data_IF_169084709465
#
_entry.id   IF_169084709465
#
_cell.length_a   1.000
_cell.length_b   1.000
_cell.length_c   1.000
_cell.angle_alpha   90.00
_cell.angle_beta   90.00
_cell.angle_gamma   90.00
#
_symmetry.space_group_name_H-M   'P 1'
#
loop_
_entity.id
_entity.type
_entity.pdbx_description
1 polymer ?
#
# COMPACT_ATOMS: atom_id res chain seq x y z
N UNK A 1 -35.27 11.87 -5.63
CA UNK A 1 -35.38 11.81 -6.70
C UNK A 1 -36.67 11.76 -6.76
N UNK A 2 -37.26 12.64 -7.22
CA UNK A 2 -38.96 12.68 -7.41
C UNK A 2 -39.21 12.37 -9.01
N UNK A 3 -39.71 10.62 -9.14
CA UNK A 3 -40.26 10.70 -10.71
C UNK A 3 -41.69 10.71 -10.52
N UNK A 4 -42.25 10.95 -11.85
CA UNK A 4 -43.61 11.31 -12.34
C UNK A 4 -43.95 9.83 -13.00
N UNK A 5 -44.78 8.43 -12.71
CA UNK A 5 -44.89 7.17 -13.73
C UNK A 5 -46.48 7.97 -13.51
N UNK A 6 -46.70 7.34 -14.93
CA UNK A 6 -47.82 7.36 -15.75
C UNK A 6 -48.87 5.91 -15.34
N UNK A 7 -49.62 6.04 -14.60
CA UNK A 7 -50.21 5.37 -14.10
C UNK A 7 -51.62 4.95 -15.04
N UNK A 8 -52.19 3.92 -15.41
CA UNK A 8 -53.45 3.68 -16.04
C UNK A 8 -54.60 3.42 -14.83
N UNK A 9 -55.23 4.00 -14.34
CA UNK A 9 -56.46 3.74 -13.16
C UNK A 9 -57.80 2.84 -13.88
N UNK A 10 -58.25 2.14 -13.16
CA UNK A 10 -59.19 1.07 -13.73
C UNK A 10 -60.22 1.79 -14.05
N UNK A 11 -60.62 2.46 -15.45
CA UNK A 11 -61.22 3.31 -15.64
C UNK A 11 -60.91 3.68 -17.07
N UNK A 12 -59.67 3.73 -17.55
CA UNK A 12 -58.82 3.81 -19.01
C UNK A 12 -58.40 5.24 -18.86
N UNK A 13 -58.22 6.08 -17.64
CA UNK A 13 -57.65 7.24 -17.68
C UNK A 13 -56.53 7.30 -16.66
N UNK A 14 -55.62 8.08 -17.79
CA UNK A 14 -54.32 7.99 -17.27
C UNK A 14 -53.93 9.33 -16.41
N UNK A 15 -53.61 8.88 -15.05
CA UNK A 15 -52.75 10.08 -13.95
C UNK A 15 -51.48 9.76 -13.78
N UNK A 16 -50.76 10.70 -13.28
CA UNK A 16 -49.10 10.57 -12.55
C UNK A 16 -49.43 10.33 -11.49
N UNK A 17 -48.88 9.48 -10.71
CA UNK A 17 -48.07 9.58 -9.33
C UNK A 17 -47.04 9.87 -9.43
N UNK A 18 -47.07 10.77 -8.20
CA UNK A 18 -45.27 10.76 -7.53
C UNK A 18 -45.17 9.76 -6.73
N UNK A 19 -43.99 9.25 -7.25
CA UNK A 19 -43.47 8.02 -6.39
C UNK A 19 -42.18 8.97 -6.22
N UNK A 20 -41.76 9.04 -4.82
CA UNK A 20 -40.82 9.25 -3.98
C UNK A 20 -39.69 7.77 -3.82
N UNK A 21 -39.17 7.44 -4.78
CA UNK A 21 -38.24 6.67 -4.10
C UNK A 21 -36.80 7.39 -3.67
N UNK A 22 -37.04 6.54 -2.03
CA UNK A 22 -36.09 6.67 -0.94
C UNK A 22 -35.13 5.89 -2.16
N UNK A 23 -33.87 6.90 -1.62
CA UNK A 23 -32.68 5.97 -2.12
C UNK A 23 -32.37 4.60 -1.39
N UNK A 24 -32.55 3.82 -2.02
CA UNK A 24 -32.63 2.09 -1.65
C UNK A 24 -30.95 2.26 -1.35
N UNK A 25 -30.87 2.00 0.06
CA UNK A 25 -29.50 1.99 0.63
C UNK A 25 -28.96 0.32 0.24
N UNK A 26 -28.79 0.40 -0.94
CA UNK A 26 -27.82 -1.15 -1.50
C UNK A 26 -26.97 -1.88 0.25
N UNK A 27 -27.47 -2.88 0.29
CA UNK A 27 -26.33 -3.36 1.40
C UNK A 27 -24.78 -3.47 0.94
N UNK A 28 -23.86 -2.47 2.05
CA UNK A 28 -22.71 -2.88 1.83
C UNK A 28 -22.36 -3.68 1.19
N UNK A 29 -22.65 -5.29 1.29
CA UNK A 29 -22.18 -6.57 0.61
C UNK A 29 -22.44 -6.64 -0.86
N UNK A 30 -22.61 -5.36 -1.52
CA UNK A 30 -23.15 -5.21 -2.99
C UNK A 30 -22.27 -4.21 -3.28
N UNK A 31 -21.20 -3.64 -2.80
CA UNK A 31 -20.21 -2.64 -2.99
C UNK A 31 -18.43 -3.26 -3.03
N UNK A 32 -17.71 -2.84 -3.91
CA UNK A 32 -16.54 -3.81 -3.83
C UNK A 32 -15.33 -2.84 -2.80
N UNK A 33 -14.68 -3.45 -2.49
CA UNK A 33 -14.14 -2.80 -1.23
C UNK A 33 -13.89 -1.21 -1.58
N UNK A 34 -13.49 -0.76 -2.99
CA UNK A 34 -12.67 0.53 -3.05
C UNK A 34 -13.80 1.45 -3.46
N UNK A 35 -14.81 1.24 -3.57
CA UNK A 35 -16.39 2.08 -4.03
C UNK A 35 -16.92 2.96 -2.52
N UNK A 36 -17.14 4.54 -2.82
CA UNK A 36 -17.42 5.28 -1.69
C UNK A 36 -15.94 6.33 -1.49
N UNK A 37 -16.24 6.92 -0.32
CA UNK A 37 -15.34 8.14 0.32
C UNK A 37 -14.17 7.70 0.31
N UNK A 38 -12.62 8.22 -0.49
CA UNK A 38 -11.62 7.98 -0.18
C UNK A 38 -10.40 9.59 -0.23
N UNK A 39 -9.76 9.41 0.74
CA UNK A 39 -8.61 11.30 0.84
C UNK A 39 -7.37 9.87 0.07
N UNK A 40 -7.04 11.07 -0.40
CA UNK A 40 -5.17 11.03 -1.52
C UNK A 40 -4.61 11.81 -0.35
N UNK A 41 -3.05 11.26 -0.04
CA UNK A 41 -2.13 11.76 0.55
C UNK A 41 -0.92 11.79 0.05
N UNK A 42 -0.19 12.71 -0.68
CA UNK A 42 1.05 13.08 -1.28
C UNK A 42 2.09 13.31 -0.34
N UNK A 43 2.84 12.71 0.25
CA UNK A 43 3.78 13.39 1.18
C UNK A 43 5.43 13.52 0.71
N UNK A 44 5.92 14.69 0.96
CA UNK A 44 7.48 14.53 0.78
C UNK A 44 8.30 13.70 1.18
N UNK A 45 9.55 13.58 0.86
CA UNK A 45 10.68 12.13 1.41
C UNK A 45 10.65 12.70 2.86
N UNK A 46 10.76 11.75 3.81
CA UNK A 46 10.40 11.28 5.34
C UNK A 46 11.98 10.40 5.33
N UNK A 47 12.16 10.50 7.05
CA UNK A 47 12.71 9.35 7.26
C UNK A 47 11.61 7.94 7.35
N UNK A 48 12.54 6.71 7.66
CA UNK A 48 12.05 5.68 7.62
C UNK A 48 11.06 5.64 9.02
N UNK A 49 11.25 5.78 10.20
CA UNK A 49 10.38 6.42 11.29
C UNK A 49 9.21 7.13 11.13
N UNK A 50 9.39 8.54 10.40
CA UNK A 50 8.23 9.17 10.18
C UNK A 50 7.24 8.56 9.15
N UNK A 51 7.67 7.97 8.41
CA UNK A 51 6.63 7.19 7.21
C UNK A 51 6.16 5.97 7.84
N UNK A 52 6.63 5.20 8.72
CA UNK A 52 6.05 4.07 9.61
C UNK A 52 5.21 5.01 10.72
N UNK A 53 5.78 5.91 11.31
CA UNK A 53 4.52 6.60 11.91
C UNK A 53 3.40 7.14 11.19
N UNK A 54 3.42 7.69 10.29
CA UNK A 54 2.15 8.14 9.85
C UNK A 54 1.38 6.84 8.95
N UNK A 55 1.85 6.65 8.52
CA UNK A 55 1.01 5.08 8.06
C UNK A 55 0.67 4.32 9.44
N UNK A 56 1.09 4.11 10.15
CA UNK A 56 0.44 3.53 11.70
C UNK A 56 -0.96 4.70 12.20
N UNK A 57 -0.29 5.83 12.26
CA UNK A 57 -1.59 7.05 12.62
C UNK A 57 -2.95 7.07 11.70
N UNK A 58 -2.38 6.66 9.97
CA UNK A 58 -3.78 6.82 9.42
C UNK A 58 -4.88 5.17 9.45
N UNK A 59 -4.00 4.34 9.94
CA UNK A 59 -4.31 3.06 10.47
C UNK A 59 -5.46 3.52 11.55
N UNK A 60 -4.87 3.55 12.28
CA UNK A 60 -5.40 4.07 14.00
C UNK A 60 -6.37 5.29 13.72
N UNK A 61 -6.23 5.77 12.69
CA UNK A 61 -7.47 7.32 12.08
C UNK A 61 -8.77 6.07 11.44
N UNK A 62 -8.17 5.57 10.58
CA UNK A 62 -9.37 4.88 9.69
C UNK A 62 -9.80 3.97 10.83
N UNK A 63 -9.59 3.32 11.79
CA UNK A 63 -10.30 2.53 12.83
C UNK A 63 -11.11 3.18 13.63
N UNK A 64 -10.95 4.76 14.18
CA UNK A 64 -11.80 5.83 14.90
C UNK A 64 -13.19 6.18 13.82
N UNK A 65 -12.40 6.75 12.29
CA UNK A 65 -13.31 7.69 12.00
C UNK A 65 -13.96 7.07 10.34
N UNK A 66 -13.41 5.84 10.40
CA UNK A 66 -13.75 4.84 9.05
C UNK A 66 -13.21 5.52 7.59
N UNK A 67 -12.31 6.40 7.80
CA UNK A 67 -11.72 7.04 6.53
C UNK A 67 -11.05 6.26 6.06
N UNK A 68 -11.00 5.94 5.06
CA UNK A 68 -9.94 5.29 3.34
C UNK A 68 -8.80 6.26 3.37
N UNK A 69 -7.62 5.91 3.24
CA UNK A 69 -6.69 6.54 2.60
C UNK A 69 -5.54 5.68 1.87
N UNK A 70 -5.44 6.65 0.61
CA UNK A 70 -4.30 6.21 -0.31
C UNK A 70 -3.32 6.90 0.02
N UNK A 71 -2.09 6.86 0.51
CA UNK A 71 -0.76 7.32 0.31
C UNK A 71 0.38 7.14 -0.27
N UNK A 72 0.92 8.05 -1.13
CA UNK A 72 2.13 8.07 -2.21
C UNK A 72 2.78 8.70 -1.21
N UNK A 73 4.46 8.17 -0.85
CA UNK A 73 5.39 8.95 -0.28
C UNK A 73 6.39 8.52 -1.34
N UNK A 74 7.83 8.87 -0.52
CA UNK A 74 9.29 8.64 -0.77
C UNK A 74 9.98 8.32 0.19
N UNK A 75 11.25 7.91 0.32
CA UNK A 75 12.50 8.15 1.35
C UNK A 75 13.36 9.71 1.46
N UNK A 76 13.88 9.88 2.66
CA UNK A 76 14.37 10.99 2.83
C UNK A 76 16.20 10.33 2.67
N UNK A 77 16.42 9.01 2.46
CA UNK A 77 17.16 8.61 2.01
C UNK A 77 17.37 7.02 2.02
N UNK A 78 18.97 6.33 1.82
CA UNK A 78 18.60 4.85 1.64
C UNK A 78 17.83 4.37 2.86
N UNK A 79 17.59 3.08 3.07
CA UNK A 79 16.31 2.84 4.40
C UNK A 79 16.26 1.41 4.50
N UNK A 80 17.00 0.22 5.04
CA UNK A 80 16.50 -0.96 5.54
C UNK A 80 15.35 -0.67 6.05
N UNK A 81 14.52 -1.37 5.67
CA UNK A 81 12.90 -1.95 6.35
C UNK A 81 12.99 -3.45 6.93
N UNK A 82 13.09 -3.64 8.03
CA UNK A 82 12.71 -5.28 8.82
C UNK A 82 11.09 -5.21 8.80
N UNK A 83 10.97 -6.53 8.07
CA UNK A 83 9.65 -7.22 8.76
C UNK A 83 9.32 -7.27 10.52
N UNK A 84 7.82 -7.08 10.88
CA UNK A 84 7.58 -6.81 12.30
C UNK A 84 8.16 -8.05 13.21
N UNK A 85 8.37 -9.09 12.56
CA UNK A 85 9.07 -10.46 13.36
C UNK A 85 10.06 -10.99 12.85
N UNK A 86 11.31 -10.28 12.39
CA UNK A 86 11.74 -10.55 11.69
C UNK A 86 13.66 -9.85 12.71
N UNK A 87 14.17 -11.49 12.96
CA UNK A 87 15.51 -10.92 13.83
C UNK A 87 15.97 -10.13 13.00
N UNK A 88 16.91 -9.22 14.10
CA UNK A 88 17.84 -7.60 13.67
C UNK A 88 18.91 -8.38 14.28
N UNK A 89 18.81 -8.47 15.54
CA UNK A 89 20.19 -8.91 16.39
C UNK A 89 20.99 -9.53 15.99
N UNK A 90 22.74 -9.24 15.76
CA UNK A 90 23.24 -10.41 15.31
C UNK A 90 23.08 -10.55 13.74
N UNK A 91 22.23 -10.21 13.16
CA UNK A 91 21.68 -10.47 11.59
C UNK A 91 22.20 -9.10 10.66
N UNK A 92 22.32 -7.89 11.14
CA UNK A 92 22.29 -6.79 10.70
C UNK A 92 24.16 -6.75 10.63
N UNK A 93 24.64 -6.14 9.82
CA UNK A 93 25.80 -5.57 9.72
C UNK A 93 25.69 -4.20 9.92
N UNK A 94 25.51 -3.55 11.37
CA UNK A 94 25.10 -1.85 11.53
C UNK A 94 26.53 -1.16 11.06
N UNK A 95 27.47 -1.55 10.93
CA UNK A 95 28.63 -0.53 10.78
C UNK A 95 28.66 -0.56 9.28
N UNK A 96 28.77 -1.76 8.45
CA UNK A 96 28.48 -1.60 7.08
C UNK A 96 27.51 -0.56 7.06
N UNK A 97 26.10 -0.72 6.93
CA UNK A 97 25.20 0.15 6.84
C UNK A 97 25.11 1.67 7.06
N UNK A 98 25.61 1.97 8.40
CA UNK A 98 26.31 3.32 9.08
C UNK A 98 26.80 4.28 7.59
N UNK A 99 28.40 3.02 7.72
CA UNK A 99 28.72 3.54 6.24
C UNK A 99 29.02 3.80 5.17
N UNK A 100 27.27 2.91 4.18
CA UNK A 100 26.88 2.94 3.31
C UNK A 100 25.60 3.93 3.59
N UNK A 101 25.41 5.08 4.51
CA UNK A 101 24.23 5.78 5.13
C UNK A 101 23.24 5.11 5.28
N UNK A 102 22.73 3.89 5.25
CA UNK A 102 21.77 3.33 5.08
C UNK A 102 21.52 3.43 6.71
N UNK A 103 20.34 4.04 6.45
CA UNK A 103 18.76 4.01 8.05
C UNK A 103 18.67 2.69 8.07
N UNK A 104 18.07 2.72 9.14
CA UNK A 104 17.52 1.73 9.77
C UNK A 104 15.34 1.70 10.33
N UNK A 105 14.53 0.49 10.18
CA UNK A 105 13.47 1.06 10.68
C UNK A 105 12.88 -0.33 10.67
N UNK A 106 12.34 -0.90 11.85
CA UNK A 106 11.48 -2.05 11.70
C UNK A 106 9.88 -0.90 11.10
N UNK A 107 8.96 -1.93 10.38
CA UNK A 107 7.64 -1.68 10.02
C UNK A 107 6.83 -2.74 10.52
N UNK A 108 5.57 -2.11 11.24
CA UNK A 108 4.42 -2.36 11.60
C UNK A 108 4.38 -3.56 10.67
N UNK A 109 4.13 -4.08 9.53
CA UNK A 109 3.98 -5.56 8.92
C UNK A 109 4.98 -6.16 8.68
N UNK A 110 4.48 -7.55 8.51
CA UNK A 110 5.22 -8.87 8.17
C UNK A 110 6.34 -8.30 7.12
N UNK A 111 6.78 -9.76 6.22
CA UNK A 111 7.64 -10.06 5.19
C UNK A 111 9.21 -9.81 6.17
N UNK A 112 9.85 -9.78 4.54
CA UNK A 112 11.21 -9.96 5.02
C UNK A 112 12.01 -8.25 4.69
N UNK A 113 13.39 -8.35 4.96
CA UNK A 113 13.88 -6.80 4.90
C UNK A 113 13.84 -6.40 3.59
N UNK A 114 13.85 -5.32 3.79
CA UNK A 114 13.69 -4.47 1.64
C UNK A 114 14.48 -3.04 1.60
N UNK A 115 15.52 -2.96 0.90
CA UNK A 115 15.85 -1.49 1.07
C UNK A 115 15.26 -0.67 0.43
N UNK A 116 14.58 0.64 1.11
CA UNK A 116 13.68 1.60 0.13
C UNK A 116 14.99 2.46 -0.22
N UNK A 117 14.82 3.18 -1.28
CA UNK A 117 15.96 4.13 -1.92
C UNK A 117 15.28 4.61 -3.25
N UNK A 118 15.52 4.43 -4.20
CA UNK A 118 14.74 4.46 -5.51
C UNK A 118 13.50 4.30 -5.75
N UNK A 119 12.47 4.34 -5.35
CA UNK A 119 11.21 3.45 -5.21
C UNK A 119 10.22 4.97 -5.23
N UNK A 120 8.84 4.66 -5.60
CA UNK A 120 7.98 4.89 -5.29
C UNK A 120 7.36 3.82 -3.84
N UNK A 121 6.63 4.49 -2.56
CA UNK A 121 6.28 3.68 -1.49
C UNK A 121 4.48 3.96 -1.74
N UNK A 122 3.77 2.76 -1.83
CA UNK A 122 1.78 3.41 -1.58
C UNK A 122 1.77 2.68 -0.35
N UNK A 123 1.02 3.42 0.55
CA UNK A 123 0.24 2.69 1.75
C UNK A 123 -1.37 2.82 1.28
N UNK A 124 -2.05 2.01 1.68
CA UNK A 124 -3.55 2.07 1.87
C UNK A 124 -3.80 1.63 3.22
N UNK A 125 -4.94 2.70 3.94
CA UNK A 125 -5.37 2.00 5.22
C UNK A 125 -6.97 2.44 5.05
N UNK A 126 -7.55 1.45 6.13
CA UNK A 126 -9.34 1.11 5.97
C UNK A 126 -9.56 0.92 7.09
N UNK A 127 -10.79 1.20 7.46
CA UNK A 127 -11.50 0.36 8.52
C UNK A 127 -12.53 -0.76 7.25
N UNK A 128 -12.36 -2.22 8.62
CA UNK A 128 -12.75 -3.56 7.89
C UNK A 128 -14.44 -3.13 8.40
N UNK A 129 -15.35 -3.31 7.74
CA UNK A 129 -16.72 -3.63 8.48
C UNK A 129 -16.56 -5.11 8.85
N UNK A 130 -17.70 -5.26 9.63
CA UNK A 130 -18.05 -6.57 9.81
C UNK A 130 -18.99 -7.37 8.07
N UNK A 131 -17.59 -8.96 8.35
CA UNK A 131 -18.14 -9.27 6.97
C UNK A 131 -17.06 -9.19 6.50
N UNK A 132 -15.87 -8.44 5.84
CA UNK A 132 -15.02 -7.78 5.04
C UNK A 132 -13.87 -9.11 5.21
N UNK A 133 -13.59 -9.39 3.94
CA UNK A 133 -12.24 -10.10 3.21
C UNK A 133 -10.91 -9.71 3.38
N UNK A 134 -9.95 -9.65 4.08
CA UNK A 134 -8.81 -9.11 4.02
C UNK A 134 -8.30 -9.69 2.83
N UNK A 135 -8.99 -10.75 2.08
CA UNK A 135 -7.87 -11.08 0.94
C UNK A 135 -8.76 -10.83 -0.46
N UNK A 136 -10.25 -10.10 -0.14
CA UNK A 136 -10.75 -9.14 -0.92
C UNK A 136 -10.24 -7.38 -1.29
N UNK A 137 -9.80 -7.15 -0.28
CA UNK A 137 -9.27 -5.99 0.31
C UNK A 137 -7.89 -6.11 -0.09
N UNK A 138 -7.44 -7.30 -0.27
CA UNK A 138 -5.83 -7.07 -0.71
C UNK A 138 -5.86 -7.36 -2.41
N UNK A 139 -6.36 -8.36 -2.99
CA UNK A 139 -6.87 -8.50 -4.39
C UNK A 139 -7.46 -7.04 -5.13
N UNK A 140 -8.18 -6.09 -4.26
CA UNK A 140 -8.32 -4.93 -4.97
C UNK A 140 -7.88 -3.99 -5.16
N UNK A 141 -6.61 -3.91 -3.73
CA UNK A 141 -5.46 -2.88 -3.82
C UNK A 141 -4.82 -3.29 -5.12
N UNK A 142 -4.75 -4.50 -5.34
CA UNK A 142 -3.59 -4.74 -6.24
C UNK A 142 -3.85 -4.80 -7.31
N UNK A 143 -5.42 -4.44 -7.71
CA UNK A 143 -5.77 -4.28 -9.24
C UNK A 143 -5.87 -3.08 -9.37
N UNK A 144 -5.68 -1.84 -8.35
CA UNK A 144 -5.43 -0.53 -8.58
C UNK A 144 -4.00 -0.22 -8.79
N UNK A 145 -3.06 -1.22 -8.47
CA UNK A 145 -1.68 -1.02 -8.75
C UNK A 145 -1.33 -1.44 -9.83
N UNK A 146 -1.93 -2.47 -10.74
CA UNK A 146 -1.71 -3.05 -11.49
C UNK A 146 -2.57 -2.35 -12.88
N UNK A 147 -3.61 -1.67 -12.23
CA UNK A 147 -4.25 -0.45 -14.16
C UNK A 147 -3.37 0.98 -13.62
N UNK A 148 -3.13 1.46 -12.25
CA UNK A 148 -2.01 2.26 -12.54
C UNK A 148 -0.71 1.99 -13.40
N UNK A 149 0.01 0.98 -13.04
CA UNK A 149 0.97 0.11 -13.79
C UNK A 149 0.68 0.36 -15.47
N UNK A 150 -0.24 -0.38 -15.57
CA UNK A 150 -0.95 0.04 -17.53
C UNK A 150 -1.12 1.53 -17.50
N UNK A 151 -1.31 2.33 -16.60
CA UNK A 151 -1.82 3.54 -17.03
C UNK A 151 -0.48 4.18 -17.60
N UNK A 152 0.57 4.13 -17.04
CA UNK A 152 2.02 4.76 -17.12
C UNK A 152 2.69 3.32 -18.06
N UNK A 153 2.31 2.54 -18.76
CA UNK A 153 2.50 2.32 -20.04
C UNK A 153 2.94 0.74 -20.05
N UNK A 154 3.25 0.37 -18.50
CA UNK A 154 4.26 -0.86 -18.17
C UNK A 154 3.30 -2.16 -18.11
N UNK A 155 3.75 -3.31 -18.91
CA UNK A 155 3.02 -4.37 -19.86
C UNK A 155 3.65 -5.15 -18.15
N UNK A 156 2.74 -4.92 -17.07
CA UNK A 156 2.61 -5.33 -16.10
C UNK A 156 1.84 -6.42 -15.50
N UNK A 157 2.59 -7.85 -14.73
CA UNK A 157 0.86 -9.00 -14.64
C UNK A 157 1.09 -9.22 -13.36
N UNK A 158 0.14 -10.53 -12.53
CA UNK A 158 -0.10 -10.31 -11.27
C UNK A 158 1.12 -11.56 -11.35
N UNK A 159 2.24 -11.95 -10.14
CA UNK A 159 2.72 -12.65 -10.25
C UNK A 159 2.19 -13.88 -9.73
N UNK A 160 2.93 -15.27 -10.63
CA UNK A 160 2.06 -16.78 -10.29
C UNK A 160 3.38 -17.53 -9.45
N UNK A 161 2.58 -17.39 -8.46
CA UNK A 161 3.97 -18.84 -7.14
C UNK A 161 4.09 -19.50 -7.83
N UNK A 162 4.91 -20.06 -7.82
CA UNK A 162 5.21 -21.73 -8.08
C UNK A 162 5.61 -22.58 -7.01
N UNK A 163 4.95 -22.53 -5.97
CA UNK A 163 5.34 -23.31 -4.80
C UNK A 163 5.30 -22.95 -3.39
N UNK A 164 5.20 -23.61 -2.39
CA UNK A 164 5.25 -22.74 -1.02
C UNK A 164 6.53 -21.65 -0.18
N UNK A 165 6.05 -20.41 -0.09
CA UNK A 165 6.95 -19.77 0.09
C UNK A 165 7.71 -20.16 1.39
N UNK A 166 9.14 -20.15 1.23
CA UNK A 166 9.82 -20.36 2.60
C UNK A 166 9.72 -19.73 3.36
N UNK A 167 10.06 -19.96 5.03
CA UNK A 167 9.47 -19.12 5.95
C UNK A 167 9.98 -17.76 6.44
N UNK A 168 10.20 -16.82 6.85
CA UNK A 168 10.23 -15.74 6.84
C UNK A 168 11.92 -15.32 7.33
N UNK A 169 13.05 -16.45 7.60
CA UNK A 169 13.73 -16.55 8.43
C UNK A 169 14.88 -15.86 7.73
N UNK A 170 15.08 -15.94 6.22
CA UNK A 170 16.25 -16.49 5.27
C UNK A 170 16.16 -15.23 4.20
N UNK A 171 15.57 -14.37 4.16
CA UNK A 171 15.89 -13.67 2.42
C UNK A 171 15.13 -12.73 2.25
N UNK A 172 15.60 -11.81 1.57
CA UNK A 172 15.29 -10.65 1.28
C UNK A 172 13.80 -10.53 0.54
N UNK A 173 13.00 -9.50 0.71
CA UNK A 173 11.81 -9.26 0.04
C UNK A 173 11.38 -9.27 -1.48
N UNK A 174 12.61 -9.21 -2.35
CA UNK A 174 12.47 -9.17 -3.78
C UNK A 174 13.08 -10.35 -4.46
N UNK A 175 13.37 -10.98 -3.82
CA UNK A 175 13.92 -12.52 -3.99
C UNK A 175 12.76 -13.59 -4.87
N UNK A 176 11.60 -13.42 -4.21
CA UNK A 176 10.66 -14.14 -5.31
C UNK A 176 9.39 -13.33 -5.35
N UNK A 177 8.18 -13.22 -6.13
CA UNK A 177 7.11 -12.87 -5.84
C UNK A 177 6.04 -13.47 -5.24
N UNK A 178 5.43 -13.16 -4.39
CA UNK A 178 4.10 -14.14 -3.56
C UNK A 178 3.50 -14.24 -4.79
N UNK A 179 2.69 -15.13 -4.22
CA UNK A 179 0.90 -14.94 -4.94
C UNK A 179 0.23 -13.84 -4.89
N UNK A 180 -0.23 -12.80 -5.87
CA UNK A 180 -0.54 -11.97 -6.18
C UNK A 180 0.48 -10.67 -5.67
N UNK A 181 1.31 -10.54 -5.66
CA UNK A 181 2.35 -8.94 -5.66
C UNK A 181 1.95 -8.90 -7.75
N UNK A 182 2.80 -7.94 -7.84
CA UNK A 182 3.03 -7.71 -8.84
C UNK A 182 4.78 -7.79 -9.99
N UNK A 183 4.31 -8.45 -11.30
CA UNK A 183 5.61 -8.55 -11.83
C UNK A 183 6.04 -8.22 -12.95
N UNK A 184 6.69 -7.52 -13.47
CA UNK A 184 7.30 -7.21 -15.21
C UNK A 184 8.81 -8.15 -15.54
N UNK A 185 8.41 -8.86 -16.92
CA UNK A 185 9.10 -9.94 -17.37
C UNK A 185 9.45 -10.80 -15.96
N UNK A 186 8.63 -11.34 -15.45
CA UNK A 186 8.36 -12.46 -15.04
C UNK A 186 9.73 -11.99 -13.47
N UNK A 187 9.97 -10.43 -13.59
CA UNK A 187 10.87 -10.33 -12.13
C UNK A 187 9.65 -9.24 -11.08
N UNK A 188 9.64 -9.52 -9.77
CA UNK A 188 9.29 -8.83 -9.07
C UNK A 188 9.37 -7.24 -9.31
N UNK A 189 8.03 -6.55 -10.07
CA UNK A 189 8.16 -4.73 -9.67
C UNK A 189 7.66 -4.26 -8.47
N UNK A 190 6.51 -4.76 -7.91
CA UNK A 190 6.27 -4.35 -6.78
C UNK A 190 6.11 -5.20 -5.28
N UNK A 191 6.40 -4.97 -4.47
CA UNK A 191 6.48 -5.68 -3.27
C UNK A 191 5.17 -4.77 -2.24
N UNK A 192 4.30 -5.72 -1.58
CA UNK A 192 3.53 -5.46 -0.81
C UNK A 192 3.57 -6.48 0.44
N UNK A 193 3.07 -5.55 1.60
CA UNK A 193 2.93 -6.23 3.10
C UNK A 193 1.41 -6.40 3.68
N UNK A 194 0.83 -6.56 4.41
CA UNK A 194 -0.33 -6.28 4.75
C UNK A 194 -0.56 -6.87 6.54
N UNK A 195 -1.01 -5.93 7.16
CA UNK A 195 -0.98 -5.78 8.64
C UNK A 195 -2.95 -5.42 8.93
N UNK A 196 -3.19 -6.58 8.97
CA UNK A 196 -4.91 -6.45 9.59
C UNK A 196 -4.60 -6.20 11.30
N UNK A 197 -5.13 -5.01 11.91
CA UNK A 197 -5.32 -5.16 13.85
C UNK A 197 -6.43 -4.77 14.08
N UNK A 198 -7.26 -5.26 14.99
CA UNK A 198 -8.57 -5.49 15.05
C UNK A 198 -9.43 -5.33 13.92
N UNK A 199 -10.40 -3.86 13.50
CA UNK A 199 -10.95 -3.71 12.22
C UNK A 199 -10.29 -2.78 11.78
N UNK A 200 -9.08 -2.42 11.29
CA UNK A 200 -8.44 -1.70 10.48
C UNK A 200 -7.53 -2.90 9.79
N UNK A 201 -7.38 -2.31 8.46
CA UNK A 201 -6.06 -2.59 7.96
C UNK A 201 -5.13 -1.44 7.26
N UNK A 202 -3.75 -2.32 6.95
CA UNK A 202 -2.94 -1.31 6.41
C UNK A 202 -2.18 -2.22 5.49
N UNK A 203 -2.34 -1.77 4.10
CA UNK A 203 -1.59 -2.39 3.35
C UNK A 203 -0.68 -1.35 2.69
N UNK A 204 0.77 -1.73 2.73
CA UNK A 204 1.93 -0.88 2.25
C UNK A 204 3.06 -1.52 1.38
N UNK A 205 3.10 -0.81 0.14
CA UNK A 205 4.62 -1.51 -0.73
C UNK A 205 5.28 -0.74 -1.47
N UNK A 206 6.02 -1.04 -2.03
CA UNK A 206 7.08 -0.33 -2.76
C UNK A 206 6.94 -0.88 -4.61
N UNK A 207 6.83 0.31 -5.08
CA UNK A 207 6.92 0.47 -6.82
C UNK A 207 8.66 0.78 -7.23
N UNK A 208 9.18 0.04 -7.74
CA UNK A 208 10.59 0.18 -7.83
C UNK A 208 10.85 1.01 -8.90
N UNK A 209 11.24 2.18 -8.76
CA UNK A 209 11.91 2.82 -9.71
C UNK A 209 13.37 2.72 -10.65
N UNK A 210 14.47 1.91 -9.91
CA UNK A 210 15.47 1.22 -10.06
C UNK A 210 16.12 -0.09 -9.18
N UNK A 211 16.76 -0.59 -9.43
CA UNK A 211 17.27 -1.79 -8.81
C UNK A 211 18.53 -1.58 -8.09
N UNK A 212 18.51 -1.42 -6.65
CA UNK A 212 20.14 -1.67 -5.98
C UNK A 212 19.72 -2.45 -4.70
N UNK A 213 18.80 -3.23 -4.83
CA UNK A 213 18.56 -4.41 -3.81
C UNK A 213 19.88 -5.10 -3.48
N UNK A 214 21.04 -5.05 -4.19
CA UNK A 214 22.55 -5.84 -4.28
C UNK A 214 22.77 -5.20 -3.26
N UNK A 215 22.48 -3.65 -2.79
CA UNK A 215 23.09 -3.32 -1.32
C UNK A 215 22.76 -4.08 -0.03
N UNK A 216 21.23 -4.67 -0.39
CA UNK A 216 21.20 -5.91 1.07
C UNK A 216 22.34 -7.02 1.52
N UNK A 217 22.86 -7.28 0.41
CA UNK A 217 24.01 -8.27 0.52
C UNK A 217 25.30 -7.55 1.59
N UNK A 218 25.51 -6.60 1.45
CA UNK A 218 26.48 -6.02 2.42
C UNK A 218 25.84 -5.78 3.73
N UNK A 219 24.54 -5.40 4.34
CA UNK A 219 24.11 -5.46 4.93
C UNK A 219 23.55 -6.74 5.80
N UNK A 220 23.40 -7.60 5.48
CA UNK A 220 22.23 -9.03 6.02
C UNK A 220 23.49 -9.91 5.04
N UNK A 221 25.05 -10.19 5.38
CA UNK A 221 25.77 -10.72 5.06
C UNK A 221 25.11 -12.45 4.82
N UNK A 222 23.98 -13.13 5.95
CA UNK A 222 23.94 -14.65 6.33
C UNK A 222 22.22 -14.23 4.93
N UNK A 223 22.08 -13.56 4.41
CA UNK A 223 20.68 -14.04 3.64
C UNK A 223 20.85 -14.45 2.37
N UNK A 224 20.26 -14.77 1.32
CA UNK A 224 20.64 -15.35 0.07
C UNK A 224 20.44 -14.41 -0.63
N UNK A 225 21.26 -14.00 -1.53
CA UNK A 225 21.46 -12.96 -2.47
C UNK A 225 19.91 -13.42 -3.43
N UNK A 226 19.19 -12.16 -4.29
CA UNK A 226 17.79 -12.29 -5.22
C UNK A 226 18.72 -13.15 -5.98
N UNK A 227 17.95 -14.31 -6.72
CA UNK A 227 18.41 -15.29 -7.66
C UNK A 227 18.05 -14.27 -9.23
N UNK A 228 17.64 -13.20 -9.11
CA UNK A 228 17.57 -12.39 -10.50
C UNK A 228 17.24 -10.83 -9.79
N UNK A 229 17.90 -10.11 -10.72
CA UNK A 229 17.76 -8.61 -10.10
C UNK A 229 15.73 -8.40 -10.40
N UNK A 230 15.68 -7.33 -9.44
CA UNK A 230 13.85 -7.12 -9.73
C UNK A 230 13.69 -6.54 -10.59
N UNK A 231 12.18 -6.09 -11.39
CA UNK A 231 12.11 -5.13 -12.37
C UNK A 231 11.78 -4.03 -11.69
N UNK A 232 11.98 -3.11 -12.48
CA UNK A 232 11.99 -1.78 -12.36
C UNK A 232 11.11 -1.00 -13.30
N UNK A 233 10.44 0.32 -13.03
CA UNK A 233 10.28 1.09 -13.97
C UNK A 233 10.88 1.86 -15.05
N UNK A 234 12.16 2.17 -14.60
CA UNK A 234 13.10 2.68 -15.47
C UNK A 234 13.64 1.54 -16.73
N UNK A 235 13.62 -0.06 -16.26
CA UNK A 235 13.66 -0.98 -17.40
C UNK A 235 11.96 -1.28 -18.02
N UNK A 236 11.14 -1.16 -17.43
CA UNK A 236 9.80 -1.25 -18.43
C UNK A 236 9.29 0.04 -19.09
N UNK A 237 9.86 0.68 -18.63
CA UNK A 237 9.81 2.20 -19.62
C UNK A 237 10.67 2.57 -20.42
N UNK A 238 11.81 2.30 -20.26
CA UNK A 238 13.06 2.76 -21.24
C UNK A 238 13.54 4.77 -20.88
N UNK A 239 12.82 4.98 -19.80
CA UNK A 239 12.73 6.16 -19.01
C UNK A 239 12.56 5.95 -17.86
N UNK A 240 12.97 7.33 -17.03
CA UNK A 240 12.69 8.12 -15.54
C UNK A 240 11.56 7.86 -15.14
N UNK A 241 10.88 8.08 -14.98
CA UNK A 241 9.77 7.97 -13.94
C UNK A 241 9.53 8.87 -12.37
N UNK A 242 9.33 9.71 -12.12
CA UNK A 242 9.19 10.57 -11.12
C UNK A 242 7.87 10.15 -9.88
N UNK A 243 7.94 10.49 -8.92
CA UNK A 243 6.96 10.03 -8.11
C UNK A 243 5.99 10.40 -7.92
N UNK A 244 5.46 11.77 -8.96
CA UNK A 244 3.99 12.46 -9.22
C UNK A 244 3.33 11.47 -10.45
N UNK A 245 4.18 11.06 -11.13
CA UNK A 245 3.76 10.53 -12.37
C UNK A 245 2.93 9.48 -11.71
N UNK A 246 3.95 8.40 -11.09
CA UNK A 246 3.18 7.34 -9.82
C UNK A 246 1.92 7.70 -9.23
N UNK A 247 2.35 8.66 -8.53
CA UNK A 247 1.03 9.19 -7.51
C UNK A 247 -0.32 9.59 -8.28
N UNK A 248 -0.13 9.90 -9.89
CA UNK A 248 -1.13 10.28 -10.34
C UNK A 248 -2.06 9.23 -11.22
N UNK A 249 -1.16 8.30 -11.89
CA UNK A 249 -1.67 6.97 -11.87
C UNK A 249 -2.39 6.24 -10.76
N UNK A 250 -1.67 6.35 -9.45
CA UNK A 250 -2.32 5.72 -8.55
C UNK A 250 -3.81 6.01 -8.36
N UNK A 251 -4.10 7.59 -7.87
CA UNK A 251 -5.45 8.52 -8.03
C UNK A 251 -6.33 8.25 -9.10
N UNK A 252 -5.98 8.15 -10.18
CA UNK A 252 -6.49 7.67 -11.33
C UNK A 252 -6.96 6.53 -11.54
N UNK A 253 -6.07 5.78 -11.04
CA UNK A 253 -6.57 4.08 -11.05
C UNK A 253 -7.99 3.85 -10.04
N UNK A 254 -7.50 4.75 -8.51
CA UNK A 254 -8.73 4.47 -7.83
C UNK A 254 -9.62 5.03 -8.09
N UNK A 255 -9.88 6.05 -8.85
CA UNK A 255 -10.96 7.02 -9.24
C UNK A 255 -11.67 5.94 -10.06
N UNK A 256 -11.30 4.68 -11.10
CA UNK A 256 -11.46 4.27 -12.07
C UNK A 256 -12.52 3.09 -11.50
N UNK A 257 -11.59 2.64 -10.49
CA UNK A 257 -12.42 1.45 -9.32
C UNK A 257 -13.69 2.05 -8.74
N UNK A 258 -14.28 3.03 -8.62
CA UNK A 258 -15.60 3.70 -8.31
C UNK A 258 -15.22 4.55 -6.85
N UNK A 259 -13.76 4.90 -6.75
CA UNK A 259 -13.71 5.42 -5.11
C UNK A 259 -14.21 7.21 -5.81
N UNK A 260 -14.57 7.84 -4.55
CA UNK A 260 -14.93 9.37 -4.59
C UNK A 260 -13.94 10.02 -3.80
N UNK A 261 -12.92 10.42 -4.65
CA UNK A 261 -11.51 10.40 -3.87
C UNK A 261 -11.45 12.24 -3.86
N UNK A 262 -10.59 12.37 -2.49
CA UNK A 262 -10.25 14.13 -2.59
C UNK A 262 -9.07 13.93 -1.78
N UNK A 263 -8.50 15.02 -1.91
CA UNK A 263 -6.67 15.14 -1.04
C UNK A 263 -7.33 15.40 0.68
N UNK A 264 -6.57 14.89 1.24
CA UNK A 264 -6.26 14.34 2.72
C UNK A 264 -5.02 16.10 2.81
N UNK A 265 -5.28 16.59 3.63
CA UNK A 265 -4.46 17.64 4.71
C UNK A 265 -4.37 17.10 5.92
N UNK A 266 -2.96 17.16 5.95
CA UNK A 266 -2.43 16.73 7.69
C UNK A 266 -2.82 17.72 8.28
N UNK A 267 -4.02 17.04 9.58
CA UNK A 267 -4.77 18.15 10.27
C UNK A 267 -3.65 18.54 11.99
N UNK A 268 -3.97 19.00 12.80
CA UNK A 268 -3.45 18.47 13.95
C UNK A 268 -3.45 17.60 14.81
N UNK A 269 -4.89 16.90 13.87
CA UNK A 269 -4.61 15.33 15.49
C UNK A 269 -3.70 14.38 14.92
N UNK A 270 -3.63 14.37 13.21
CA UNK A 270 -2.92 13.50 12.45
C UNK A 270 -1.10 13.56 12.90
N UNK A 271 -1.17 14.90 13.21
CA UNK A 271 0.28 15.30 12.75
C UNK A 271 0.56 14.55 14.63
N UNK A 272 -0.41 15.07 15.64
CA UNK A 272 -0.04 14.65 16.97
C UNK A 272 -0.15 12.99 17.39
N UNK A 273 -0.96 12.57 16.01
CA UNK A 273 -0.90 11.31 16.24
C UNK A 273 0.32 10.30 16.17
N UNK A 274 0.85 11.09 14.77
CA UNK A 274 1.86 10.86 14.15
C UNK A 274 3.67 10.76 14.73
N UNK A 275 3.25 12.17 15.61
CA UNK A 275 4.67 12.39 16.68
C UNK A 275 4.52 11.27 17.81
N UNK A 276 3.42 10.99 18.46
CA UNK A 276 3.24 10.01 18.97
C UNK A 276 3.86 8.72 18.44
N UNK A 277 3.83 7.89 17.03
CA UNK A 277 3.76 6.81 16.66
C UNK A 277 5.50 7.08 16.45
N UNK A 278 6.10 7.94 15.86
CA UNK A 278 7.36 8.57 15.75
C UNK A 278 8.22 8.34 16.60
N UNK A 279 8.33 8.27 18.25
CA UNK A 279 8.48 7.83 19.06
C UNK A 279 8.90 6.36 19.30
N UNK A 280 8.34 5.58 19.15
CA UNK A 280 8.13 3.90 19.06
C UNK A 280 9.26 3.81 17.78
N UNK A 281 8.95 4.58 16.25
CA UNK A 281 9.36 3.62 15.27
C UNK A 281 11.03 4.15 15.21
N UNK A 282 11.38 5.44 15.69
CA UNK A 282 12.37 5.86 15.99
C UNK A 282 13.36 4.77 17.28
N UNK A 283 12.89 4.34 17.87
CA UNK A 283 13.63 3.54 19.12
C UNK A 283 14.36 2.47 18.98
N UNK A 284 15.49 2.40 19.41
CA UNK A 284 16.13 1.06 19.16
C UNK A 284 15.41 -0.56 19.84
N UNK A 285 15.02 -0.19 20.76
CA UNK A 285 14.00 -0.92 21.37
C UNK A 285 12.92 -1.98 20.05
N UNK A 286 12.08 -1.27 19.70
CA UNK A 286 11.72 -0.90 18.63
C UNK A 286 12.18 -1.93 17.07
N UNK A 287 13.39 -1.12 17.18
CA UNK A 287 13.93 -1.27 15.82
C UNK A 287 14.84 -3.09 15.91
N UNK A 288 14.86 -3.34 16.85
CA UNK A 288 15.93 -4.35 17.72
C UNK A 288 15.22 -5.30 18.55
N UNK A 289 14.12 -5.44 18.58
CA UNK A 289 13.01 -6.11 19.50
C UNK A 289 13.13 -7.92 19.36
N UNK A 290 13.80 -8.51 18.09
CA UNK A 290 13.18 -9.87 17.82
C UNK A 290 15.18 -10.12 17.48
#
# INVERSE_FOLDING_TARGET
MLVRVLVLAAGGTLTFQEVTTAPSAVPSSARGPLTGTWRTLVTPPRSGAANMALDHALMERARRTGQRVLRVYTWSGPTLSLGRNQAARGRIDDDTARALGVMLVRRPTGGRALLHHREVTYSVTAHLERGDSVREWYAAINAILLDALHRLGVDAEPAISHGRTPLPATASCFVRADEGEISFAGRKLVGSALLRREDALLQHGSILLDDDQALLERILPDDEAPPMPAGTLRQALGRDVGMSEVASALVMALGAAGADESALEEDAQLVVDTGAAERIYSSEEWTYRT
#
